data_IF_479030487901
#
_entry.id   IF_479030487901
#
_cell.length_a   1.000
_cell.length_b   1.000
_cell.length_c   1.000
_cell.angle_alpha   90.00
_cell.angle_beta   90.00
_cell.angle_gamma   90.00
#
_symmetry.space_group_name_H-M   'P 1'
#
loop_
_entity.id
_entity.type
_entity.pdbx_description
1 polymer ?
#
# COMPACT_ATOMS: atom_id res chain seq x y z
N UNK A 1 42.28 54.44 20.46
CA UNK A 1 40.69 53.74 20.82
C UNK A 1 41.16 53.01 18.96
N UNK A 2 41.60 51.95 19.22
CA UNK A 2 41.18 50.97 18.32
C UNK A 2 40.26 50.16 18.36
N UNK A 3 39.84 50.31 16.43
CA UNK A 3 38.61 49.42 16.61
C UNK A 3 38.96 48.48 15.01
N UNK A 4 39.80 47.97 14.86
CA UNK A 4 40.02 46.98 14.02
C UNK A 4 38.50 45.64 14.15
N UNK A 5 38.07 45.54 12.86
CA UNK A 5 37.03 44.04 13.22
C UNK A 5 37.09 43.98 11.98
N UNK A 6 37.33 42.58 11.59
CA UNK A 6 37.33 42.55 10.20
C UNK A 6 35.69 41.56 9.76
N UNK A 7 35.38 41.86 8.45
CA UNK A 7 34.34 40.72 8.04
C UNK A 7 34.64 39.55 8.01
N UNK A 8 34.77 38.79 8.77
CA UNK A 8 34.70 37.03 9.18
C UNK A 8 33.43 36.68 9.29
N UNK A 9 32.27 36.66 8.40
CA UNK A 9 31.73 35.79 8.21
C UNK A 9 31.82 34.20 8.27
N UNK A 10 30.95 33.24 9.30
CA UNK A 10 31.18 32.43 9.23
C UNK A 10 31.06 31.18 8.30
N UNK A 11 32.18 31.13 7.51
CA UNK A 11 32.47 29.88 6.46
C UNK A 11 31.73 28.79 7.32
N UNK A 12 30.05 28.46 6.99
CA UNK A 12 29.66 27.06 7.02
C UNK A 12 29.97 25.90 6.21
N UNK A 13 31.17 25.51 6.31
CA UNK A 13 31.63 24.11 6.26
C UNK A 13 30.10 23.03 5.89
N UNK A 14 29.49 23.10 5.10
CA UNK A 14 28.50 21.79 4.79
C UNK A 14 29.43 20.54 4.59
N UNK A 15 29.57 19.66 5.68
CA UNK A 15 29.93 18.21 5.47
C UNK A 15 29.56 17.73 4.27
N UNK A 16 30.71 17.59 3.13
CA UNK A 16 30.41 16.29 1.84
C UNK A 16 30.58 14.77 2.69
N UNK A 17 29.01 13.86 3.15
CA UNK A 17 29.26 13.08 3.79
C UNK A 17 29.61 11.42 2.50
N UNK A 18 30.40 11.75 1.73
CA UNK A 18 31.13 10.75 1.14
C UNK A 18 30.53 9.25 2.02
N UNK A 19 29.54 8.72 1.13
CA UNK A 19 29.49 7.08 1.92
C UNK A 19 28.94 6.12 0.93
N UNK A 20 29.63 5.07 0.09
CA UNK A 20 29.16 4.65 -0.86
C UNK A 20 28.60 3.46 -0.35
N UNK A 21 27.92 2.97 -1.07
CA UNK A 21 27.39 1.34 -1.38
C UNK A 21 27.43 0.46 -0.12
N UNK A 22 26.25 0.02 0.21
CA UNK A 22 25.43 -1.22 0.05
C UNK A 22 23.60 -1.16 0.47
N UNK A 23 22.82 -1.43 -0.92
CA UNK A 23 21.71 -2.30 -0.46
C UNK A 23 21.42 -3.15 0.62
N UNK A 24 21.84 -2.74 2.09
CA UNK A 24 21.29 -3.91 3.26
C UNK A 24 20.06 -3.08 3.89
N UNK A 25 19.16 -3.42 3.43
CA UNK A 25 17.48 -3.77 4.27
C UNK A 25 17.32 -2.35 4.93
N UNK A 26 17.03 -1.49 4.57
CA UNK A 26 16.30 -0.61 5.77
C UNK A 26 14.82 -0.83 6.06
N UNK A 27 15.42 -1.60 6.87
CA UNK A 27 14.16 -2.42 8.40
C UNK A 27 13.12 -0.85 8.57
N UNK A 28 12.03 -1.22 8.44
CA UNK A 28 11.58 0.45 8.71
C UNK A 28 11.51 0.45 10.10
N UNK A 29 11.71 1.60 10.93
CA UNK A 29 11.84 1.94 12.40
C UNK A 29 10.71 2.10 12.82
N UNK A 30 10.40 0.31 13.43
CA UNK A 30 8.97 -0.07 14.12
C UNK A 30 9.69 0.87 15.64
N UNK A 31 8.74 2.20 15.55
CA UNK A 31 8.50 2.44 16.79
C UNK A 31 7.29 1.25 17.05
N UNK A 32 7.30 0.60 18.79
CA UNK A 32 6.79 -0.46 19.40
C UNK A 32 5.19 0.14 19.35
N UNK A 33 4.84 1.07 18.76
CA UNK A 33 3.26 1.14 18.63
C UNK A 33 2.64 0.21 18.06
N UNK A 34 1.49 -0.62 18.20
CA UNK A 34 0.70 -1.76 17.44
C UNK A 34 0.34 -0.51 16.24
N UNK A 35 0.51 -0.66 14.95
CA UNK A 35 -0.64 0.31 13.63
C UNK A 35 -1.70 0.09 13.70
N UNK A 36 -2.77 0.81 14.02
CA UNK A 36 -3.92 0.88 13.99
C UNK A 36 -4.49 0.74 12.10
N UNK A 37 -4.55 -0.21 11.45
CA UNK A 37 -4.75 0.10 10.28
C UNK A 37 -6.18 0.74 9.86
N UNK A 38 -7.10 0.43 10.47
CA UNK A 38 -8.49 1.55 9.90
C UNK A 38 -8.12 2.69 10.21
N UNK A 39 -7.74 2.98 11.39
CA UNK A 39 -7.90 4.34 11.79
C UNK A 39 -6.69 5.42 10.78
N UNK A 40 -5.53 4.17 10.20
CA UNK A 40 -4.60 4.81 9.18
C UNK A 40 -5.24 4.82 8.12
N UNK A 41 -6.27 3.97 7.70
CA UNK A 41 -6.63 3.86 6.02
C UNK A 41 -7.78 5.12 5.98
N UNK A 42 -8.35 5.39 7.14
CA UNK A 42 -9.37 6.50 7.19
C UNK A 42 -9.29 7.81 6.63
N UNK A 43 -7.99 7.86 7.19
CA UNK A 43 -7.38 9.12 6.62
C UNK A 43 -7.09 9.62 5.07
N UNK A 44 -7.57 8.28 4.55
CA UNK A 44 -7.08 8.36 2.88
C UNK A 44 -8.00 7.95 1.68
N UNK A 45 -8.24 8.14 0.78
CA UNK A 45 -9.36 7.55 -0.02
C UNK A 45 -8.76 7.36 -1.75
N UNK A 46 -9.24 6.22 -2.14
CA UNK A 46 -9.36 6.21 -3.59
C UNK A 46 -7.94 5.23 -3.57
N UNK A 47 -6.89 5.33 -5.05
CA UNK A 47 -5.74 5.24 -5.35
C UNK A 47 -4.83 5.11 -4.20
N UNK A 48 -4.78 5.97 -3.31
CA UNK A 48 -3.60 6.27 -1.93
C UNK A 48 -3.90 5.44 -1.26
N UNK A 49 -4.66 5.12 -0.89
CA UNK A 49 -5.50 4.36 0.11
C UNK A 49 -5.14 2.88 0.05
N UNK A 50 -5.24 2.96 -1.38
CA UNK A 50 -4.98 1.27 -1.67
C UNK A 50 -3.64 0.55 -2.08
N UNK A 51 -2.54 1.90 -2.10
CA UNK A 51 -1.18 1.89 -2.59
C UNK A 51 -0.50 1.25 -1.18
N UNK A 52 -0.86 2.40 0.01
CA UNK A 52 -1.18 2.64 1.49
C UNK A 52 -1.39 0.85 2.27
N UNK A 53 -2.33 0.29 2.14
CA UNK A 53 -2.63 -1.03 2.42
C UNK A 53 -1.68 -2.20 1.93
N UNK A 54 -1.32 -2.01 0.49
CA UNK A 54 -0.24 -2.61 -0.07
C UNK A 54 0.75 -2.90 0.32
N UNK A 55 1.36 -1.51 0.68
CA UNK A 55 2.71 -1.75 1.22
C UNK A 55 2.53 -2.16 2.53
N UNK A 56 0.84 -1.84 3.82
CA UNK A 56 1.38 -2.73 4.87
C UNK A 56 1.50 -3.60 4.96
N UNK A 57 0.84 -4.74 3.83
CA UNK A 57 0.65 -6.21 3.73
C UNK A 57 1.41 -6.94 3.13
N UNK A 58 2.78 -5.87 2.41
CA UNK A 58 4.10 -6.48 2.14
C UNK A 58 5.26 -6.64 3.48
N UNK A 59 4.63 -5.58 4.19
CA UNK A 59 6.03 -5.04 4.90
C UNK A 59 5.49 -5.56 6.42
N UNK A 60 4.00 -6.38 6.81
CA UNK A 60 3.85 -6.51 8.24
C UNK A 60 4.37 -7.71 8.84
N UNK A 61 5.73 -8.28 8.50
CA UNK A 61 6.44 -9.07 9.02
C UNK A 61 6.36 -10.06 9.49
N UNK A 62 5.16 -11.01 8.75
CA UNK A 62 5.00 -12.18 9.11
C UNK A 62 3.64 -12.19 10.46
N UNK A 63 3.34 -10.65 10.79
CA UNK A 63 1.53 -11.07 11.19
C UNK A 63 0.77 -10.94 9.92
N UNK A 64 0.14 -12.41 10.20
CA UNK A 64 -0.61 -12.69 8.69
C UNK A 64 -1.85 -11.88 9.10
N UNK A 65 -2.66 -11.63 10.52
CA UNK A 65 -4.13 -10.93 10.19
C UNK A 65 -3.70 -9.67 9.69
N UNK A 66 -2.82 -8.92 10.39
CA UNK A 66 -2.68 -7.33 10.03
C UNK A 66 -2.38 -7.66 8.44
N UNK A 67 -1.55 -8.79 7.91
CA UNK A 67 -1.79 -8.72 6.38
C UNK A 67 -3.00 -9.04 5.24
N UNK A 68 -3.87 -9.76 6.28
CA UNK A 68 -5.20 -10.15 5.64
C UNK A 68 -6.16 -8.65 5.72
N UNK A 69 -6.21 -8.32 6.73
CA UNK A 69 -6.98 -7.12 6.96
C UNK A 69 -6.53 -5.67 6.14
N UNK A 70 -5.59 -5.63 6.18
CA UNK A 70 -5.13 -4.63 5.31
C UNK A 70 -5.21 -4.87 3.44
N UNK A 71 -5.49 -6.40 2.96
CA UNK A 71 -5.92 -6.44 1.90
C UNK A 71 -7.07 -6.76 2.06
N UNK A 72 -7.80 -6.46 2.21
CA UNK A 72 -9.37 -7.26 2.53
C UNK A 72 -9.87 -5.25 2.41
N UNK A 73 -9.41 -4.35 3.28
CA UNK A 73 -9.63 -2.96 2.99
C UNK A 73 -9.34 -2.28 1.61
N UNK A 74 -8.18 -3.11 1.33
CA UNK A 74 -7.52 -2.66 -0.55
C UNK A 74 -8.69 -3.53 -1.13
N UNK A 75 -9.08 -4.30 -1.01
CA UNK A 75 -10.16 -5.42 -1.93
C UNK A 75 -11.13 -3.95 -1.96
N UNK A 76 -11.76 -3.94 -0.56
CA UNK A 76 -13.11 -3.15 -0.61
C UNK A 76 -12.79 -1.52 -1.48
N UNK A 77 -11.67 -1.04 -1.35
CA UNK A 77 -11.78 -0.01 -1.51
C UNK A 77 -11.35 0.21 -3.53
N UNK A 78 -10.74 -1.09 -3.88
CA UNK A 78 -10.17 -0.67 -5.60
C UNK A 78 -11.70 -1.17 -6.22
N UNK A 79 -13.05 -2.02 -5.17
CA UNK A 79 -14.12 -2.47 -6.02
C UNK A 79 -14.59 -0.89 -6.14
N UNK A 80 -14.67 -0.20 -5.38
CA UNK A 80 -15.51 1.72 -5.97
C UNK A 80 -14.56 1.84 -7.41
N UNK A 81 -13.39 1.73 -7.44
CA UNK A 81 -12.97 2.31 -8.47
C UNK A 81 -12.98 1.55 -9.87
N UNK A 82 -12.92 2.05 -11.21
CA UNK A 82 -12.72 1.54 -12.18
C UNK A 82 -11.57 0.90 -12.51
N UNK A 83 -10.50 0.82 -12.04
CA UNK A 83 -8.99 0.33 -11.98
C UNK A 83 -8.73 -0.96 -12.06
N UNK A 84 -9.14 -1.39 -13.01
CA UNK A 84 -9.32 -3.28 -13.07
C UNK A 84 -8.16 -3.71 -13.12
N UNK A 85 -6.97 -3.19 -12.87
CA UNK A 85 -5.46 -3.57 -12.99
C UNK A 85 -5.01 -3.41 -11.68
N UNK A 86 -5.66 -2.82 -10.86
CA UNK A 86 -5.27 -2.60 -9.56
C UNK A 86 -6.05 -3.92 -8.89
N UNK A 87 -7.09 -3.70 -9.12
CA UNK A 87 -8.46 -5.02 -8.76
C UNK A 87 -7.73 -6.02 -8.87
N UNK A 88 -7.15 -6.89 -9.99
CA UNK A 88 -6.39 -7.95 -10.14
C UNK A 88 -5.42 -7.84 -9.81
N UNK A 89 -4.17 -7.15 -9.24
CA UNK A 89 -3.36 -7.11 -8.55
C UNK A 89 -3.85 -7.54 -6.88
N UNK A 90 -4.71 -6.84 -6.50
CA UNK A 90 -5.26 -6.97 -5.41
C UNK A 90 -5.57 -8.53 -5.06
N UNK A 91 -6.50 -8.89 -5.66
CA UNK A 91 -7.15 -10.40 -5.97
C UNK A 91 -6.01 -11.46 -5.78
N UNK A 92 -4.84 -11.02 -7.02
CA UNK A 92 -3.96 -12.06 -7.01
C UNK A 92 -3.08 -12.23 -5.63
N UNK A 93 -2.79 -11.07 -4.81
CA UNK A 93 -2.24 -11.12 -3.58
C UNK A 93 -2.98 -11.68 -2.35
N UNK A 94 -4.31 -11.54 -2.69
CA UNK A 94 -5.22 -12.54 -1.69
C UNK A 94 -5.36 -14.21 -1.68
N UNK A 95 -4.67 -14.45 -2.89
CA UNK A 95 -4.95 -15.43 -3.71
C UNK A 95 -5.77 -16.93 -2.83
N UNK A 96 -7.12 -16.45 -2.57
CA UNK A 96 -7.64 -16.74 -1.93
C UNK A 96 -7.64 -17.30 -0.45
N UNK A 97 -6.34 -16.93 0.08
CA UNK A 97 -6.28 -16.75 1.83
C UNK A 97 -7.56 -16.23 2.53
N UNK A 98 -8.32 -15.45 1.85
CA UNK A 98 -9.48 -14.47 2.65
C UNK A 98 -10.74 -15.24 3.04
N UNK A 99 -10.94 -16.82 2.32
CA UNK A 99 -11.87 -17.94 2.56
C UNK A 99 -13.38 -17.08 1.85
N UNK A 100 -14.39 -18.04 2.44
CA UNK A 100 -15.48 -17.20 1.64
C UNK A 100 -16.26 -16.22 2.25
N UNK A 101 -15.17 -15.48 3.25
CA UNK A 101 -15.70 -14.12 3.71
C UNK A 101 -15.85 -13.17 2.59
N UNK A 102 -15.44 -13.02 1.55
CA UNK A 102 -15.47 -12.31 0.54
C UNK A 102 -16.65 -12.98 -0.39
N UNK A 103 -17.44 -13.83 0.23
CA UNK A 103 -18.95 -14.79 -1.12
C UNK A 103 -20.14 -14.12 -0.09
N UNK A 104 -19.84 -13.18 0.28
CA UNK A 104 -21.63 -11.90 0.00
C UNK A 104 -21.34 -11.44 -1.03
N UNK A 105 -20.71 -12.03 -1.95
CA UNK A 105 -20.97 -11.63 -3.44
C UNK A 105 -21.46 -12.46 -4.05
N UNK A 106 -23.42 -12.42 -3.79
CA UNK A 106 -24.19 -13.40 -4.45
C UNK A 106 -23.61 -13.96 -5.72
N UNK A 107 -23.94 -15.50 -5.47
CA UNK A 107 -23.46 -16.25 -6.70
C UNK A 107 -24.85 -15.78 -7.65
N UNK A 108 -24.61 -14.91 -8.69
CA UNK A 108 -25.20 -14.99 -9.84
C UNK A 108 -24.31 -13.38 -10.47
N UNK A 109 -23.66 -13.80 -11.23
CA UNK A 109 -23.10 -12.78 -12.39
C UNK A 109 -21.96 -13.33 -13.29
N UNK A 110 -22.19 -15.06 -13.52
CA UNK A 110 -21.08 -15.54 -14.28
C UNK A 110 -22.06 -16.36 -15.52
N UNK A 111 -22.07 -15.62 -16.37
CA UNK A 111 -21.96 -16.37 -17.72
C UNK A 111 -21.43 -17.43 -18.42
N UNK A 112 -21.54 -19.01 -18.30
CA UNK A 112 -20.24 -19.63 -18.87
C UNK A 112 -20.27 -19.64 -19.66
N UNK A 113 -19.47 -19.31 -20.62
CA UNK A 113 -19.59 -19.95 -21.61
C UNK A 113 -18.12 -21.06 -21.98
N UNK A 114 -18.62 -21.56 -22.44
CA UNK A 114 -17.79 -22.90 -23.20
C UNK A 114 -16.60 -22.96 -23.36
N UNK A 115 -15.72 -23.39 -23.08
CA UNK A 115 -14.24 -23.40 -23.64
C UNK A 115 -13.24 -22.02 -23.23
N UNK A 116 -12.41 -22.49 -22.23
CA UNK A 116 -11.37 -21.76 -22.24
C UNK A 116 -11.17 -20.65 -20.94
N UNK A 117 -10.27 -20.60 -19.63
CA UNK A 117 -10.43 -20.33 -18.55
C UNK A 117 -9.78 -19.14 -18.53
N UNK A 118 -10.66 -17.83 -18.97
CA UNK A 118 -10.24 -16.88 -18.59
C UNK A 118 -11.60 -15.75 -18.17
N UNK A 119 -11.06 -15.82 -16.85
CA UNK A 119 -12.27 -15.49 -15.46
C UNK A 119 -12.46 -13.45 -15.81
N UNK A 120 -13.16 -13.42 -17.10
CA UNK A 120 -13.71 -12.25 -17.05
C UNK A 120 -14.60 -11.00 -15.94
N UNK A 121 -14.22 -10.48 -14.69
CA UNK A 121 -15.22 -9.53 -14.11
C UNK A 121 -15.70 -8.23 -14.92
N UNK A 122 -16.99 -8.44 -14.92
CA UNK A 122 -17.92 -7.65 -15.64
C UNK A 122 -18.39 -6.97 -14.29
N UNK A 123 -17.82 -5.23 -14.84
CA UNK A 123 -18.47 -4.25 -13.39
C UNK A 123 -19.54 -3.41 -14.32
N UNK A 124 -21.02 -3.64 -13.84
CA UNK A 124 -22.27 -2.91 -14.58
C UNK A 124 -21.84 -1.30 -14.02
N UNK A 125 -21.48 -0.50 -15.41
CA UNK A 125 -21.49 0.84 -15.11
C UNK A 125 -22.86 1.16 -15.06
N UNK A 126 -23.08 1.52 -14.13
CA UNK A 126 -24.96 1.94 -14.05
C UNK A 126 -24.79 3.96 -14.46
N UNK A 127 -25.25 3.71 -15.49
CA UNK A 127 -26.10 4.77 -15.95
C UNK A 127 -26.95 6.01 -15.93
#
# INVERSE_FOLDING_TARGET
MERDDESNGPMMELCTNGGGEKTSNRRPIITGEPLDIEAYAAMYKGRTKIMRLLFIANHCGGNQTMQLEALRMAYDEVKKGENTQLFRDVVNKINGRLGDKLVSVKPNNYVELGLNRTKVFFFPTNT
#
